data_IF_355630819933
#
_entry.id   IF_355630819933
#
_cell.length_a   1.000
_cell.length_b   1.000
_cell.length_c   1.000
_cell.angle_alpha   90.00
_cell.angle_beta   90.00
_cell.angle_gamma   90.00
#
_symmetry.space_group_name_H-M   'P 1'
#
loop_
_entity.id
_entity.type
_entity.pdbx_description
1 polymer ?
#
# COMPACT_ATOMS: atom_id res chain seq x y z
N UNK A 1 12.05 15.84 15.76
CA UNK A 1 12.05 14.79 14.91
C UNK A 1 10.13 13.72 14.60
N UNK A 2 9.90 14.64 14.19
CA UNK A 2 8.49 14.24 14.09
C UNK A 2 8.40 12.86 13.56
N UNK A 3 7.86 12.18 14.61
CA UNK A 3 7.49 9.99 14.37
C UNK A 3 6.75 10.00 13.45
N UNK A 4 7.05 10.11 11.76
CA UNK A 4 6.08 9.88 10.89
C UNK A 4 5.68 8.66 10.70
N UNK A 5 4.89 8.41 10.57
CA UNK A 5 4.29 6.63 10.65
C UNK A 5 4.44 6.56 9.13
N UNK A 6 4.73 5.46 8.85
CA UNK A 6 4.50 4.72 8.15
C UNK A 6 3.50 3.84 7.45
N UNK A 7 3.33 3.76 6.21
CA UNK A 7 2.06 2.60 5.60
C UNK A 7 2.53 2.54 4.38
N UNK A 8 1.28 1.99 3.91
CA UNK A 8 0.87 1.51 2.65
C UNK A 8 0.40 1.88 1.87
N UNK A 9 0.27 1.77 -0.21
CA UNK A 9 -0.82 2.20 -0.83
C UNK A 9 -2.11 1.30 -1.13
N UNK A 10 -2.57 1.04 -0.79
CA UNK A 10 -4.18 0.42 -1.09
C UNK A 10 -5.05 0.48 -2.19
N UNK A 11 -5.52 -0.28 -2.94
CA UNK A 11 -6.78 -0.27 -4.05
C UNK A 11 -7.84 -0.56 -3.43
N UNK A 12 -8.66 0.45 -2.99
CA UNK A 12 -9.88 -0.56 -3.09
C UNK A 12 -10.47 -0.80 -4.09
N UNK A 13 -10.53 -2.21 -4.37
CA UNK A 13 -11.25 -2.91 -5.62
C UNK A 13 -13.04 -3.24 -5.19
N UNK A 14 -13.45 -2.92 -5.26
CA UNK A 14 -15.49 -3.43 -5.46
C UNK A 14 -15.42 -4.58 -5.75
N UNK A 15 -16.48 -5.46 -5.13
CA UNK A 15 -16.75 -6.74 -4.86
C UNK A 15 -17.57 -6.56 -6.61
N UNK A 16 -17.24 -7.94 -7.21
CA UNK A 16 -15.82 -9.05 -6.84
C UNK A 16 -15.29 -8.88 -7.41
N UNK A 17 -13.83 -9.24 -6.00
CA UNK A 17 -12.87 -9.25 -6.33
C UNK A 17 -11.95 -10.36 -6.38
N UNK A 18 -11.42 -10.58 -7.39
CA UNK A 18 -10.18 -12.03 -7.26
C UNK A 18 -9.36 -11.73 -6.22
N UNK A 19 -8.94 -11.21 -5.77
CA UNK A 19 -7.84 -10.68 -4.93
C UNK A 19 -8.00 -9.97 -3.40
N UNK A 20 -7.44 -10.72 -2.58
CA UNK A 20 -8.18 -9.66 -1.37
C UNK A 20 -7.11 -8.12 -1.25
N UNK A 21 -5.91 -8.00 -1.38
CA UNK A 21 -5.27 -7.21 -1.59
C UNK A 21 -5.01 -6.34 -3.27
N UNK A 22 -4.81 -5.17 -3.64
CA UNK A 22 -4.04 -4.52 -4.56
C UNK A 22 -3.28 -3.42 -4.17
N UNK A 23 -2.29 -3.65 -4.29
CA UNK A 23 -0.99 -2.67 -3.20
C UNK A 23 -0.15 -2.19 -4.67
N UNK A 24 0.53 -0.66 -4.27
CA UNK A 24 1.18 -0.42 -4.66
C UNK A 24 2.83 -0.76 -4.42
N UNK A 25 3.97 -0.85 -5.52
CA UNK A 25 5.45 -1.35 -5.25
C UNK A 25 5.73 -0.65 -6.17
N UNK A 26 7.39 -0.46 -6.27
CA UNK A 26 7.95 0.75 -6.62
C UNK A 26 9.75 -0.37 -6.98
N UNK A 27 9.35 -1.22 -7.75
CA UNK A 27 10.64 -2.03 -8.34
C UNK A 27 11.62 -1.07 -8.98
N UNK A 28 12.90 -0.81 -8.45
CA UNK A 28 13.54 -0.07 -9.07
C UNK A 28 13.81 1.07 -9.48
N UNK A 29 12.44 2.28 -8.89
CA UNK A 29 12.20 3.59 -9.05
C UNK A 29 10.98 3.37 -10.34
N UNK A 30 9.93 2.24 -10.89
CA UNK A 30 9.08 2.22 -11.39
C UNK A 30 7.79 1.78 -10.82
N UNK A 31 6.89 2.45 -10.30
CA UNK A 31 5.58 2.07 -9.64
C UNK A 31 4.72 1.39 -10.44
N UNK A 32 4.33 0.26 -9.79
CA UNK A 32 3.33 -0.32 -10.85
C UNK A 32 2.52 -1.25 -9.54
N UNK A 33 1.22 -2.00 -9.61
CA UNK A 33 0.42 -2.53 -8.69
C UNK A 33 1.00 -3.89 -8.83
N UNK A 34 0.62 -4.23 -7.49
CA UNK A 34 0.57 -5.89 -7.78
C UNK A 34 -0.47 -6.50 -6.49
N UNK A 35 -1.19 -7.90 -7.11
CA UNK A 35 -2.02 -8.60 -6.59
C UNK A 35 -1.50 -9.79 -5.37
N UNK A 36 -2.22 -10.00 -4.08
CA UNK A 36 -2.49 -10.82 -3.16
C UNK A 36 -3.09 -11.37 -2.40
N UNK A 37 -3.55 -12.65 -2.55
CA UNK A 37 -4.21 -13.04 -1.25
C UNK A 37 -3.97 -13.12 0.43
N UNK A 38 -2.26 -12.67 0.38
CA UNK A 38 -1.68 -12.57 1.44
C UNK A 38 -1.19 -11.04 1.96
N UNK A 39 -1.83 -11.11 3.23
CA UNK A 39 -1.06 -9.76 4.09
C UNK A 39 0.61 -9.79 4.17
N UNK A 40 1.00 -10.69 4.42
CA UNK A 40 2.40 -10.60 4.19
C UNK A 40 3.41 -10.21 2.70
N UNK A 41 2.65 -10.36 2.17
CA UNK A 41 2.92 -9.87 0.56
C UNK A 41 2.89 -8.28 0.59
N UNK A 42 1.64 -7.76 1.04
CA UNK A 42 1.70 -6.45 1.30
C UNK A 42 2.74 -5.67 2.42
N UNK A 43 3.16 -6.49 3.54
CA UNK A 43 3.44 -6.22 4.21
C UNK A 43 5.29 -6.27 3.66
N UNK A 44 5.51 -6.97 2.61
CA UNK A 44 6.79 -7.21 2.38
C UNK A 44 7.51 -6.04 1.37
N UNK A 45 6.56 -6.40 0.32
CA UNK A 45 6.40 -5.80 -1.53
C UNK A 45 6.06 -4.21 -1.46
N UNK A 46 5.44 -4.03 -0.56
CA UNK A 46 4.63 -3.13 -0.78
C UNK A 46 5.52 -1.25 -0.90
N UNK A 47 4.92 -0.54 -1.25
CA UNK A 47 5.73 0.87 -1.06
C UNK A 47 5.33 1.33 -0.28
N UNK A 48 6.55 1.64 1.33
CA UNK A 48 6.38 1.88 2.29
C UNK A 48 6.06 3.35 1.97
N UNK A 49 5.42 4.10 2.85
CA UNK A 49 5.91 5.59 2.40
C UNK A 49 4.80 6.46 3.43
N UNK A 50 5.39 7.88 3.84
CA UNK A 50 4.39 8.61 5.08
C UNK A 50 3.10 9.09 4.61
N UNK A 51 2.23 9.71 5.32
CA UNK A 51 0.43 10.03 5.13
C UNK A 51 1.00 11.16 4.33
N UNK A 52 2.34 11.88 4.56
CA UNK A 52 2.02 13.08 3.60
C UNK A 52 2.87 12.68 2.13
N UNK A 53 3.83 11.51 2.04
CA UNK A 53 3.53 11.41 0.72
C UNK A 53 2.80 10.85 -0.46
N UNK A 54 1.96 10.03 0.69
CA UNK A 54 0.48 9.68 0.02
C UNK A 54 -0.46 10.48 -0.28
N UNK A 55 -0.52 11.61 -0.53
CA UNK A 55 -1.11 12.78 -0.77
C UNK A 55 -0.79 12.82 -2.14
N UNK A 56 -0.04 12.33 -2.42
CA UNK A 56 1.14 12.58 -4.04
C UNK A 56 -0.36 11.92 -5.28
N UNK A 57 -1.01 10.75 -4.29
CA UNK A 57 -1.78 9.73 -5.39
C UNK A 57 -3.03 9.24 -4.31
N UNK A 58 -3.85 9.93 -4.67
CA UNK A 58 -5.09 10.64 -3.72
C UNK A 58 -6.10 9.26 -4.23
N UNK A 59 -5.76 8.67 -5.70
CA UNK A 59 -6.50 7.13 -5.91
C UNK A 59 -6.01 5.92 -5.16
N UNK A 60 -5.15 6.14 -4.44
CA UNK A 60 -4.98 5.05 -3.37
C UNK A 60 -5.29 5.03 -1.65
N UNK A 61 -6.07 4.28 -1.15
CA UNK A 61 -5.66 4.53 0.31
C UNK A 61 -4.49 3.58 1.24
N UNK A 62 -4.32 5.02 1.97
CA UNK A 62 -2.96 4.65 2.61
C UNK A 62 -3.33 4.05 4.03
N UNK A 63 -2.74 3.33 4.36
CA UNK A 63 -2.95 2.51 5.59
C UNK A 63 -1.74 2.17 6.78
N UNK A 64 -1.85 2.46 7.47
CA UNK A 64 -0.48 2.66 8.15
C UNK A 64 -0.20 1.05 8.10
N UNK A 65 0.95 1.15 9.21
CA UNK A 65 1.55 -0.26 9.16
C UNK A 65 1.02 -1.54 10.08
N UNK A 66 1.15 -0.41 11.30
CA UNK A 66 0.46 -0.61 12.25
C UNK A 66 -1.12 -1.46 12.72
N UNK A 67 -1.89 -1.13 11.65
CA UNK A 67 -3.11 -1.42 11.22
C UNK A 67 -3.40 -2.68 10.64
N UNK A 68 -1.89 -3.54 10.18
CA UNK A 68 -2.02 -4.79 9.46
C UNK A 68 -1.12 -5.42 10.06
N UNK A 69 -1.08 -5.50 11.20
CA UNK A 69 -0.59 -6.71 12.14
C UNK A 69 -1.34 -7.14 12.82
#
# INVERSE_FOLDING_TARGET
MTNEKLGVLLVDVPEPKCWEYTFLVNPLGSFILRESNKLFDVLIYAYKCTQEEAKKYPQFRWVALEELE
#
